data_IF_639738891718
#
_entry.id   IF_639738891718
#
_cell.length_a   1.000
_cell.length_b   1.000
_cell.length_c   1.000
_cell.angle_alpha   90.00
_cell.angle_beta   90.00
_cell.angle_gamma   90.00
#
_symmetry.space_group_name_H-M   'P 1'
#
loop_
_entity.id
_entity.type
_entity.pdbx_description
1 polymer ?
#
# COMPACT_ATOMS: atom_id res chain seq x y z
N UNK A 1 -6.88 -21.41 -1.85
CA UNK A 1 -7.38 -20.61 -2.93
C UNK A 1 -7.09 -19.56 -2.38
N UNK A 2 -6.68 -18.68 -3.14
CA UNK A 2 -6.54 -17.31 -2.82
C UNK A 2 -7.83 -16.54 -2.04
N UNK A 3 -8.07 -16.19 -0.59
CA UNK A 3 -9.13 -15.38 -0.63
C UNK A 3 -10.01 -14.22 -1.13
N UNK A 4 -8.92 -13.68 -2.25
CA UNK A 4 -9.65 -12.54 -3.01
C UNK A 4 -10.07 -13.24 -4.23
N UNK A 5 -10.38 -14.09 -4.26
CA UNK A 5 -10.90 -14.78 -6.22
C UNK A 5 -12.10 -15.07 -5.84
N UNK A 6 -12.84 -14.21 -6.81
CA UNK A 6 -14.44 -14.13 -6.87
C UNK A 6 -14.81 -15.05 -7.96
N UNK A 7 -13.82 -16.06 -8.69
CA UNK A 7 -14.11 -16.72 -9.53
C UNK A 7 -14.85 -17.97 -9.21
N UNK A 8 -15.80 -18.84 -9.68
CA UNK A 8 -15.97 -20.18 -9.06
C UNK A 8 -15.01 -21.16 -9.31
N UNK A 9 -14.95 -22.01 -7.89
CA UNK A 9 -14.27 -22.48 -8.15
C UNK A 9 -13.77 -24.21 -8.76
N UNK A 10 -13.11 -24.35 -9.77
CA UNK A 10 -12.88 -25.57 -10.46
C UNK A 10 -12.02 -26.24 -9.59
N UNK A 11 -12.54 -27.80 -9.71
CA UNK A 11 -11.34 -28.79 -8.83
C UNK A 11 -9.88 -28.58 -8.88
N UNK A 12 -8.80 -28.89 -8.42
CA UNK A 12 -7.48 -28.99 -8.80
C UNK A 12 -7.15 -30.26 -9.54
N UNK A 13 -6.56 -29.87 -10.49
CA UNK A 13 -6.17 -30.90 -12.01
C UNK A 13 -5.42 -31.74 -11.08
N UNK A 14 -5.65 -32.88 -10.88
CA UNK A 14 -4.50 -34.25 -10.43
C UNK A 14 -3.09 -34.11 -10.46
N UNK A 15 -2.49 -33.42 -11.33
CA UNK A 15 -0.97 -33.06 -12.01
C UNK A 15 -0.85 -31.52 -11.58
N UNK A 16 -0.24 -31.17 -10.75
CA UNK A 16 -0.46 -29.94 -10.30
C UNK A 16 1.32 -30.20 -11.57
N UNK A 17 1.75 -28.81 -11.90
CA UNK A 17 2.49 -28.65 -12.91
C UNK A 17 4.27 -28.55 -11.65
N UNK A 18 5.31 -29.16 -11.58
CA UNK A 18 6.12 -29.01 -10.63
C UNK A 18 7.17 -28.23 -11.44
N UNK A 19 7.15 -27.99 -12.82
CA UNK A 19 7.71 -27.07 -13.25
C UNK A 19 7.72 -25.71 -12.74
N UNK A 20 8.76 -24.58 -12.74
CA UNK A 20 9.27 -23.50 -11.90
C UNK A 20 8.79 -22.77 -13.07
N UNK A 21 7.42 -21.56 -12.92
CA UNK A 21 6.39 -20.57 -14.20
C UNK A 21 7.63 -19.46 -14.50
N UNK A 22 8.53 -19.34 -13.11
CA UNK A 22 10.10 -18.15 -13.76
C UNK A 22 10.70 -18.66 -14.60
N UNK A 23 10.16 -19.68 -15.34
CA UNK A 23 11.18 -20.52 -16.48
C UNK A 23 10.29 -20.04 -17.74
N UNK A 24 11.00 -19.34 -18.62
CA UNK A 24 9.56 -18.88 -20.07
C UNK A 24 10.07 -20.29 -20.29
N UNK A 25 8.61 -20.57 -21.31
CA UNK A 25 8.58 -21.55 -22.25
C UNK A 25 9.61 -21.97 -22.80
N UNK A 26 10.10 -22.88 -23.58
CA UNK A 26 10.56 -23.37 -25.04
C UNK A 26 10.04 -22.30 -25.92
N UNK A 27 11.01 -21.86 -26.59
CA UNK A 27 10.18 -21.67 -28.25
C UNK A 27 10.63 -22.14 -29.22
N UNK A 28 9.99 -22.56 -29.87
CA UNK A 28 9.78 -23.73 -31.19
C UNK A 28 10.51 -23.36 -32.11
N UNK A 29 11.21 -22.29 -32.31
CA UNK A 29 11.83 -21.28 -33.29
C UNK A 29 13.34 -22.08 -33.90
N UNK A 30 13.15 -23.09 -34.23
CA UNK A 30 13.82 -23.41 -35.74
C UNK A 30 15.76 -23.48 -35.48
N UNK A 31 16.14 -22.91 -34.52
CA UNK A 31 17.36 -22.64 -33.91
C UNK A 31 17.55 -23.17 -32.37
N UNK A 32 17.93 -23.91 -31.97
CA UNK A 32 18.06 -24.03 -30.64
C UNK A 32 17.41 -23.44 -29.48
N UNK A 33 16.97 -24.45 -28.56
CA UNK A 33 16.14 -24.30 -27.29
C UNK A 33 16.39 -23.33 -26.27
N UNK A 34 16.25 -22.12 -26.62
CA UNK A 34 16.68 -20.45 -25.84
C UNK A 34 15.39 -20.19 -25.08
N UNK A 35 15.05 -20.46 -24.10
CA UNK A 35 14.30 -19.74 -22.84
C UNK A 35 14.36 -18.59 -23.14
N UNK A 36 13.65 -17.05 -23.46
CA UNK A 36 13.62 -15.66 -23.57
C UNK A 36 12.59 -15.10 -22.07
N UNK A 37 13.16 -14.75 -21.21
CA UNK A 37 12.62 -13.79 -20.24
C UNK A 37 11.77 -13.14 -20.96
N UNK A 38 11.71 -12.20 -21.85
CA UNK A 38 10.22 -11.60 -22.22
C UNK A 38 8.94 -12.11 -22.08
N UNK A 39 9.13 -13.11 -22.21
CA UNK A 39 7.37 -14.09 -22.24
C UNK A 39 6.95 -14.59 -21.17
N UNK A 40 7.85 -14.21 -20.07
CA UNK A 40 7.26 -13.73 -19.26
C UNK A 40 6.02 -13.51 -19.07
N UNK A 41 4.99 -13.40 -18.03
CA UNK A 41 4.30 -12.26 -18.14
C UNK A 41 3.42 -12.26 -16.86
N UNK A 42 2.86 -11.12 -16.05
CA UNK A 42 2.30 -10.86 -14.66
C UNK A 42 1.41 -11.76 -14.67
N UNK A 43 0.69 -11.41 -15.57
CA UNK A 43 -0.98 -11.82 -15.81
C UNK A 43 -1.07 -13.30 -15.40
N UNK A 44 -0.14 -14.15 -16.12
CA UNK A 44 -0.16 -15.58 -15.64
C UNK A 44 -0.21 -15.85 -14.26
N UNK A 45 0.39 -14.44 -13.58
CA UNK A 45 0.47 -15.11 -11.70
C UNK A 45 -0.31 -14.79 -11.18
N UNK A 46 -1.09 -13.39 -11.95
CA UNK A 46 -2.55 -13.02 -11.15
C UNK A 46 -3.95 -13.85 -11.27
N UNK A 47 -3.27 -15.12 -12.13
CA UNK A 47 -4.71 -16.24 -12.54
C UNK A 47 -3.99 -16.91 -10.80
N UNK A 48 -5.86 -17.24 -10.34
CA UNK A 48 -5.30 -18.00 -8.95
C UNK A 48 -5.41 -19.56 -9.23
N UNK A 49 -4.25 -19.90 -8.29
CA UNK A 49 -3.56 -20.92 -8.65
C UNK A 49 -4.13 -21.86 -7.15
N UNK A 50 -4.16 -23.40 -7.08
CA UNK A 50 -4.17 -24.27 -6.05
C UNK A 50 -2.64 -23.81 -5.17
N UNK A 51 -3.27 -23.88 -4.37
CA UNK A 51 -1.90 -23.51 -3.02
C UNK A 51 -0.88 -24.55 -2.99
N UNK A 52 0.41 -24.54 -3.31
CA UNK A 52 1.18 -25.29 -2.72
C UNK A 52 2.43 -25.23 -2.29
N UNK A 53 3.54 -25.83 -1.16
CA UNK A 53 4.71 -25.04 -0.49
C UNK A 53 5.17 -24.19 -1.55
N UNK A 54 5.57 -24.29 -2.67
CA UNK A 54 6.42 -23.31 -3.42
C UNK A 54 5.94 -22.45 -3.84
N UNK A 55 4.53 -22.29 -4.24
CA UNK A 55 3.69 -21.11 -4.78
C UNK A 55 2.34 -20.11 -4.29
N UNK A 56 2.29 -21.16 -2.93
CA UNK A 56 1.53 -19.72 -2.05
C UNK A 56 1.75 -18.37 -1.55
N UNK A 57 3.34 -18.26 -1.92
CA UNK A 57 3.46 -16.99 -1.53
C UNK A 57 2.70 -15.68 -2.74
N UNK A 58 2.90 -16.24 -4.29
CA UNK A 58 1.86 -15.61 -5.21
C UNK A 58 0.60 -14.73 -4.73
N UNK A 59 -0.37 -15.16 -3.72
CA UNK A 59 -1.33 -15.10 -2.83
C UNK A 59 -1.40 -13.17 -2.70
N UNK A 60 0.22 -13.27 -2.44
CA UNK A 60 0.68 -11.75 -2.05
C UNK A 60 0.42 -10.65 -3.10
N UNK A 61 0.38 -10.79 -4.10
CA UNK A 61 0.81 -9.64 -5.31
C UNK A 61 -0.33 -9.07 -5.63
N UNK A 62 -0.40 -7.89 -5.49
CA UNK A 62 -1.42 -6.60 -5.78
C UNK A 62 -1.97 -6.96 -7.36
N UNK A 63 -3.62 -6.95 -7.04
CA UNK A 63 -4.26 -6.90 -7.94
C UNK A 63 -4.34 -6.25 -9.36
N UNK A 64 -3.83 -4.27 -8.37
CA UNK A 64 -3.76 -3.67 -9.49
C UNK A 64 -2.90 -3.15 -8.42
N UNK A 65 -1.15 -3.03 -9.25
CA UNK A 65 -0.02 -2.33 -8.63
C UNK A 65 -0.39 -0.81 -8.58
N UNK A 66 -0.05 -0.10 -7.59
CA UNK A 66 -0.42 1.47 -7.92
C UNK A 66 0.84 1.32 -8.40
N UNK A 67 1.85 2.33 -9.48
CA UNK A 67 2.70 2.74 -9.84
C UNK A 67 2.97 4.23 -9.65
N UNK A 68 2.27 5.03 -9.05
CA UNK A 68 2.33 6.50 -8.84
C UNK A 68 3.31 7.15 -7.09
N UNK A 69 3.05 6.21 -6.46
CA UNK A 69 4.51 6.53 -5.29
C UNK A 69 4.74 5.05 -5.25
N UNK A 70 5.75 4.63 -6.34
CA UNK A 70 6.33 3.94 -6.42
C UNK A 70 7.64 3.94 -5.06
N UNK A 71 7.89 3.04 -3.72
CA UNK A 71 9.25 3.12 -2.99
C UNK A 71 10.11 2.60 -4.12
N UNK A 72 11.62 2.54 -3.26
CA UNK A 72 12.39 1.84 -4.23
C UNK A 72 13.42 1.59 -5.28
N UNK A 73 14.56 2.41 -4.94
CA UNK A 73 15.81 2.45 -5.48
C UNK A 73 16.78 1.36 -4.46
N UNK A 74 16.41 1.37 -3.36
CA UNK A 74 17.07 0.31 -2.09
C UNK A 74 16.91 -1.38 -2.55
N UNK A 75 16.02 -1.80 -3.20
CA UNK A 75 15.54 -3.15 -3.41
C UNK A 75 16.32 -3.85 -4.06
N UNK A 76 17.36 -3.03 -4.86
CA UNK A 76 18.62 -3.55 -5.87
C UNK A 76 19.41 -4.32 -4.44
N UNK A 77 19.55 -3.65 -3.15
CA UNK A 77 20.64 -4.10 -2.54
C UNK A 77 20.19 -5.17 -1.79
N UNK A 78 19.59 -5.71 -1.61
CA UNK A 78 18.83 -7.09 -0.56
C UNK A 78 19.93 -8.08 -0.21
N UNK A 79 20.21 -8.73 0.62
CA UNK A 79 21.52 -9.04 0.28
C UNK A 79 21.29 -10.81 -0.22
N UNK A 80 21.84 -11.24 -0.44
CA UNK A 80 21.89 -13.04 -1.29
C UNK A 80 22.29 -14.05 -0.57
N UNK A 81 22.04 -13.84 0.41
CA UNK A 81 22.12 -14.92 1.39
C UNK A 81 21.32 -15.82 2.31
N UNK A 82 21.12 -16.85 2.50
CA UNK A 82 20.00 -17.45 2.93
C UNK A 82 19.04 -17.25 4.11
N UNK A 83 17.23 -17.69 3.82
CA UNK A 83 16.36 -17.51 4.43
C UNK A 83 17.02 -17.17 5.89
N UNK A 84 16.89 -16.39 6.75
CA UNK A 84 16.80 -16.35 8.31
C UNK A 84 15.54 -17.07 8.64
N UNK A 85 14.90 -17.16 7.79
CA UNK A 85 13.37 -17.53 8.24
C UNK A 85 12.92 -19.36 7.69
N UNK A 86 13.59 -19.60 6.66
CA UNK A 86 13.51 -20.56 6.39
C UNK A 86 12.08 -20.83 4.85
N UNK A 87 12.08 -19.73 4.58
CA UNK A 87 10.68 -19.51 3.74
C UNK A 87 10.76 -20.58 2.38
N UNK A 88 10.09 -21.37 2.23
CA UNK A 88 10.50 -22.38 1.10
C UNK A 88 9.37 -21.17 -0.11
N UNK A 89 10.14 -20.20 -0.81
CA UNK A 89 9.73 -19.66 -1.83
C UNK A 89 10.60 -19.82 -2.85
N UNK A 90 10.18 -19.94 -3.79
CA UNK A 90 11.08 -19.87 -5.20
C UNK A 90 11.18 -18.69 -5.42
N UNK A 91 12.85 -18.33 -5.61
CA UNK A 91 12.46 -16.49 -6.08
C UNK A 91 12.83 -16.14 -7.47
N UNK A 92 11.47 -15.09 -7.81
CA UNK A 92 11.38 -14.20 -9.52
C UNK A 92 12.91 -14.21 -9.62
N UNK A 93 13.12 -13.95 -11.07
CA UNK A 93 14.13 -13.35 -11.80
C UNK A 93 14.06 -11.81 -11.69
N UNK A 94 15.29 -11.14 -11.22
CA UNK A 94 15.18 -10.02 -10.94
C UNK A 94 14.88 -8.89 -12.21
N UNK A 95 14.12 -7.97 -11.57
CA UNK A 95 13.51 -6.40 -12.90
C UNK A 95 14.78 -6.51 -13.53
N UNK A 96 16.44 -6.19 -13.29
CA UNK A 96 17.24 -6.00 -14.50
C UNK A 96 17.56 -7.13 -15.09
N UNK A 97 17.02 -8.26 -15.02
CA UNK A 97 17.10 -9.80 -15.85
C UNK A 97 16.49 -9.15 -17.07
N UNK A 98 15.51 -8.47 -16.95
CA UNK A 98 14.78 -7.81 -18.57
C UNK A 98 15.94 -6.99 -19.03
N UNK A 99 16.58 -6.71 -18.64
CA UNK A 99 17.81 -5.41 -19.10
C UNK A 99 17.54 -4.33 -19.67
N UNK A 100 16.54 -3.62 -18.77
CA UNK A 100 16.35 -2.06 -19.23
C UNK A 100 17.65 -1.06 -18.62
N UNK A 101 18.63 -1.86 -18.54
CA UNK A 101 19.63 -1.61 -18.18
C UNK A 101 20.93 -1.49 -19.12
N UNK A 102 20.30 -2.14 -20.40
CA UNK A 102 21.24 -2.33 -21.55
C UNK A 102 20.90 -1.53 -22.52
N UNK A 103 22.14 -1.15 -23.41
CA UNK A 103 21.80 -0.56 -25.03
C UNK A 103 20.91 -1.27 -25.73
N UNK A 104 19.73 0.00 -25.88
CA UNK A 104 18.97 -0.94 -26.87
C UNK A 104 18.89 0.06 -28.42
N UNK A 105 18.59 -0.46 -29.19
CA UNK A 105 18.92 -0.09 -31.05
C UNK A 105 18.25 1.09 -31.00
N UNK A 106 16.34 0.86 -30.14
CA UNK A 106 15.50 1.70 -30.32
C UNK A 106 14.61 2.41 -29.11
N UNK A 107 14.09 3.04 -29.37
CA UNK A 107 13.41 3.48 -27.87
C UNK A 107 12.01 2.81 -27.30
N UNK A 108 11.35 2.21 -28.81
CA UNK A 108 10.70 1.03 -28.56
C UNK A 108 10.93 -0.24 -27.43
N UNK A 109 12.14 -0.67 -27.75
CA UNK A 109 12.74 -1.58 -27.34
C UNK A 109 13.23 -1.39 -25.80
N UNK A 110 13.55 -0.44 -25.79
CA UNK A 110 13.94 -0.08 -24.04
C UNK A 110 12.81 0.29 -23.49
N UNK A 111 11.65 0.98 -23.98
CA UNK A 111 10.24 1.03 -23.36
C UNK A 111 9.76 -0.28 -23.09
N UNK A 112 9.77 -1.26 -23.99
CA UNK A 112 9.37 -2.56 -23.68
C UNK A 112 9.71 -3.42 -22.54
N UNK A 113 10.93 -2.89 -22.61
CA UNK A 113 11.83 -3.46 -22.01
C UNK A 113 11.69 -3.39 -20.04
N UNK A 114 11.70 -1.86 -19.83
CA UNK A 114 11.28 -0.98 -18.55
C UNK A 114 10.22 -1.02 -17.67
N UNK A 115 8.66 -1.70 -19.05
CA UNK A 115 7.51 -1.91 -18.62
C UNK A 115 8.03 -3.15 -18.09
N UNK A 116 8.28 -4.35 -19.01
CA UNK A 116 8.55 -5.28 -18.35
C UNK A 116 9.26 -5.16 -16.99
N UNK A 117 10.52 -4.78 -16.59
CA UNK A 117 10.79 -4.71 -15.44
C UNK A 117 10.03 -3.70 -14.09
N UNK A 118 9.17 -3.18 -14.09
CA UNK A 118 8.23 -2.46 -13.66
C UNK A 118 7.09 -3.33 -13.71
N UNK A 119 6.71 -3.94 -14.44
CA UNK A 119 5.86 -5.05 -14.22
C UNK A 119 6.02 -6.08 -13.11
N UNK A 120 7.32 -6.55 -13.68
CA UNK A 120 7.61 -7.93 -12.68
C UNK A 120 8.24 -7.48 -11.58
N UNK A 121 8.25 -6.15 -11.10
CA UNK A 121 8.30 -5.42 -9.72
C UNK A 121 7.54 -5.98 -8.81
N UNK A 122 6.41 -6.00 -9.57
CA UNK A 122 5.20 -6.42 -8.23
C UNK A 122 5.45 -7.60 -7.95
N UNK A 123 6.11 -8.34 -8.35
CA UNK A 123 5.75 -9.92 -8.22
C UNK A 123 7.27 -10.27 -7.43
N UNK A 124 8.37 -8.95 -6.98
CA UNK A 124 8.87 -9.18 -5.77
C UNK A 124 8.44 -8.50 -4.80
N UNK A 125 7.44 -7.67 -4.75
CA UNK A 125 6.63 -7.04 -3.91
C UNK A 125 6.00 -8.02 -3.08
N UNK A 126 5.06 -8.73 -3.97
CA UNK A 126 4.64 -10.01 -3.69
C UNK A 126 5.13 -10.71 -2.51
N UNK A 127 6.89 -11.04 -2.61
CA UNK A 127 7.26 -12.44 -2.24
C UNK A 127 7.88 -11.24 -1.51
N UNK A 128 8.41 -10.42 -0.93
CA UNK A 128 8.76 -9.10 0.45
C UNK A 128 7.86 -9.27 0.82
N UNK A 129 5.91 -9.09 0.88
CA UNK A 129 5.22 -9.37 1.61
C UNK A 129 4.92 -10.74 2.53
N UNK A 130 5.22 -11.81 1.93
CA UNK A 130 5.28 -13.12 2.25
C UNK A 130 6.51 -13.48 2.97
N UNK A 131 7.58 -12.60 3.18
CA UNK A 131 8.70 -13.07 3.96
C UNK A 131 8.20 -11.94 4.71
N UNK A 132 8.10 -11.00 5.20
CA UNK A 132 7.64 -10.52 6.17
C UNK A 132 6.65 -10.73 7.07
N UNK A 133 5.40 -11.24 6.20
CA UNK A 133 4.51 -12.09 7.43
C UNK A 133 5.08 -13.06 7.76
N UNK A 134 5.52 -14.36 7.20
CA UNK A 134 6.15 -15.30 7.46
C UNK A 134 7.32 -14.93 8.46
N UNK A 135 8.06 -14.00 8.40
CA UNK A 135 8.93 -13.35 9.98
C UNK A 135 8.20 -13.19 10.86
N UNK A 136 6.96 -12.24 10.86
CA UNK A 136 6.09 -11.90 12.04
C UNK A 136 5.14 -12.70 12.34
N UNK A 137 4.87 -13.84 11.96
CA UNK A 137 4.41 -15.58 12.25
C UNK A 137 5.22 -16.08 13.27
N UNK A 138 6.09 -16.22 12.88
CA UNK A 138 7.65 -16.82 13.64
C UNK A 138 7.77 -16.10 14.90
N UNK A 139 8.30 -14.87 14.77
CA UNK A 139 8.23 -14.24 15.75
C UNK A 139 6.85 -13.88 17.21
N UNK A 140 5.60 -14.13 16.08
CA UNK A 140 4.33 -14.40 17.61
C UNK A 140 4.62 -15.94 17.83
N UNK A 141 5.23 -16.52 17.08
CA UNK A 141 5.15 -17.81 17.49
C UNK A 141 6.04 -18.52 18.94
N UNK A 142 7.01 -17.33 18.91
CA UNK A 142 8.14 -17.59 19.58
C UNK A 142 8.33 -16.67 20.51
N UNK A 143 7.07 -15.95 20.88
CA UNK A 143 7.05 -14.67 21.50
C UNK A 143 7.39 -15.16 23.73
N UNK A 144 6.64 -16.45 23.36
CA UNK A 144 6.64 -17.29 24.70
C UNK A 144 8.10 -17.46 25.10
N UNK A 145 9.04 -17.84 24.13
CA UNK A 145 10.20 -18.35 23.67
C UNK A 145 11.50 -17.54 23.61
N UNK A 146 11.96 -15.82 24.63
CA UNK A 146 12.24 -15.15 24.04
C UNK A 146 13.91 -15.56 23.72
N UNK A 147 14.58 -16.47 24.61
CA UNK A 147 15.73 -17.51 23.94
C UNK A 147 15.90 -17.65 22.75
N UNK A 148 14.75 -18.56 21.60
CA UNK A 148 14.74 -18.50 20.69
C UNK A 148 13.78 -17.40 19.62
N UNK A 149 13.57 -16.70 20.30
CA UNK A 149 13.15 -15.43 19.67
C UNK A 149 13.71 -14.74 18.59
N UNK A 150 13.98 -15.05 17.71
CA UNK A 150 14.75 -14.18 16.21
C UNK A 150 14.26 -12.89 16.44
N UNK A 151 15.73 -11.91 15.89
CA UNK A 151 15.16 -10.57 16.04
C UNK A 151 14.04 -10.48 14.77
N UNK A 152 13.86 -9.08 15.23
CA UNK A 152 12.50 -8.57 14.48
C UNK A 152 12.91 -8.05 13.09
N UNK A 153 12.08 -8.55 11.69
CA UNK A 153 12.57 -8.43 10.58
C UNK A 153 13.20 -7.23 10.01
N UNK A 154 12.56 -5.83 11.18
CA UNK A 154 13.27 -4.74 10.90
C UNK A 154 14.60 -4.89 11.25
N UNK A 155 14.92 -5.07 12.53
CA UNK A 155 16.69 -4.58 13.19
C UNK A 155 17.26 -5.87 12.15
N UNK A 156 16.78 -7.19 11.93
CA UNK A 156 17.84 -7.75 10.86
C UNK A 156 17.80 -7.41 9.84
N UNK A 157 16.93 -6.45 8.88
CA UNK A 157 16.89 -5.56 7.86
C UNK A 157 18.17 -4.31 7.65
N UNK A 158 18.02 -3.62 9.08
CA UNK A 158 18.94 -2.62 9.49
C UNK A 158 20.44 -3.13 9.71
N UNK A 159 20.22 -4.45 10.67
CA UNK A 159 21.93 -5.00 10.60
C UNK A 159 22.59 -5.34 9.09
N UNK A 160 21.78 -6.16 8.80
CA UNK A 160 22.13 -6.48 6.79
C UNK A 160 22.41 -5.01 6.02
N UNK A 161 22.39 -3.84 6.47
CA UNK A 161 22.91 -2.76 5.90
C UNK A 161 21.55 -1.68 5.13
N UNK A 162 20.39 -2.04 4.93
CA UNK A 162 19.35 -1.69 4.85
C UNK A 162 18.81 -0.28 5.35
N UNK A 163 18.73 0.99 4.49
CA UNK A 163 18.65 1.97 4.76
C UNK A 163 17.28 2.12 5.67
N UNK A 164 17.56 2.99 7.06
CA UNK A 164 16.65 3.70 8.02
C UNK A 164 15.47 4.02 6.85
N UNK A 165 15.44 5.52 6.45
CA UNK A 165 14.29 5.79 5.74
C UNK A 165 13.30 4.92 5.03
N UNK A 166 14.62 4.20 4.34
CA UNK A 166 13.56 2.90 3.38
C UNK A 166 12.44 1.74 4.30
N UNK A 167 13.30 1.68 5.50
CA UNK A 167 12.82 0.37 6.28
C UNK A 167 11.94 0.80 6.79
N UNK A 168 11.60 2.32 7.37
CA UNK A 168 10.56 3.36 8.02
C UNK A 168 9.20 3.89 6.83
N UNK A 169 9.69 3.51 5.67
CA UNK A 169 8.74 3.96 4.55
C UNK A 169 8.28 2.21 4.15
N UNK A 170 8.70 1.25 4.25
CA UNK A 170 8.64 0.05 4.27
C UNK A 170 7.77 -0.01 5.39
N UNK A 171 7.71 0.18 6.66
CA UNK A 171 6.67 -0.31 7.91
C UNK A 171 5.59 0.54 7.48
N UNK A 172 5.65 1.87 7.31
CA UNK A 172 4.62 2.94 6.77
C UNK A 172 3.76 2.56 5.69
N UNK A 173 4.31 1.99 4.83
CA UNK A 173 3.51 1.41 3.42
C UNK A 173 3.01 -0.27 3.62
N UNK A 174 3.77 -0.96 4.45
CA UNK A 174 3.10 -1.64 4.92
C UNK A 174 2.61 -1.41 6.64
N UNK A 175 1.96 -0.53 6.24
CA UNK A 175 0.62 -0.57 7.66
C UNK A 175 -0.23 -1.42 6.78
N UNK A 176 0.08 -2.21 7.40
CA UNK A 176 -1.11 -3.22 8.08
C UNK A 176 -2.68 -3.40 7.29
N UNK A 177 -2.73 -4.39 6.48
CA UNK A 177 -3.83 -5.07 6.45
C UNK A 177 -3.96 -5.54 7.54
N UNK A 178 -4.55 -5.42 8.96
CA UNK A 178 -4.71 -6.21 9.77
C UNK A 178 -6.27 -7.32 9.98
N UNK A 179 -6.03 -8.23 9.70
CA UNK A 179 -6.87 -8.64 9.16
C UNK A 179 -7.92 -7.87 9.98
N UNK A 180 -9.39 -7.54 9.98
CA UNK A 180 -10.37 -6.16 10.33
C UNK A 180 -9.72 -4.82 10.65
N UNK A 181 -9.27 -4.24 9.22
CA UNK A 181 -8.93 -3.01 9.83
C UNK A 181 -10.39 -1.95 10.00
N UNK A 182 -10.64 -1.67 10.84
CA UNK A 182 -11.32 -1.40 11.61
C UNK A 182 -11.95 0.59 10.54
N UNK A 183 -13.14 0.54 10.65
CA UNK A 183 -13.93 1.34 10.35
C UNK A 183 -13.07 2.78 10.58
N UNK A 184 -12.49 2.92 11.48
CA UNK A 184 -11.77 3.90 11.82
C UNK A 184 -10.33 3.99 11.56
N UNK A 185 -9.57 3.40 11.19
CA UNK A 185 -8.14 3.38 10.52
C UNK A 185 -8.37 3.50 8.82
N UNK A 186 -9.41 3.09 8.09
CA UNK A 186 -9.69 3.50 6.90
C UNK A 186 -9.78 5.19 7.19
N UNK A 187 -10.49 5.96 7.91
CA UNK A 187 -11.04 7.18 8.10
C UNK A 187 -9.86 7.82 8.81
N UNK A 188 -9.21 7.20 9.16
CA UNK A 188 -7.77 8.28 9.34
C UNK A 188 -6.85 8.68 8.70
N UNK A 189 -6.68 7.03 7.51
CA UNK A 189 -5.92 6.83 6.37
C UNK A 189 -6.44 8.49 5.73
N UNK A 190 -7.50 8.60 5.00
CA UNK A 190 -8.41 9.62 4.61
C UNK A 190 -8.16 10.89 4.62
N UNK A 191 -8.44 10.51 6.15
CA UNK A 191 -8.20 12.18 7.19
C UNK A 191 -7.01 12.70 7.45
N UNK A 192 -5.92 11.73 7.32
CA UNK A 192 -4.54 12.30 7.41
C UNK A 192 -4.35 12.83 5.91
N UNK A 193 -4.30 12.06 4.59
CA UNK A 193 -4.20 12.22 3.58
C UNK A 193 -4.89 13.67 3.16
N UNK A 194 -6.32 13.97 3.56
CA UNK A 194 -6.81 15.19 3.55
C UNK A 194 -6.18 16.75 4.87
N UNK A 195 -5.55 16.30 5.81
CA UNK A 195 -4.73 17.32 6.25
C UNK A 195 -3.19 17.50 5.58
N UNK A 196 -2.75 16.40 4.87
CA UNK A 196 -1.71 16.93 4.34
C UNK A 196 -1.53 17.74 3.69
N UNK A 197 -2.60 17.37 2.74
CA UNK A 197 -2.98 18.55 1.32
C UNK A 197 -3.68 19.90 1.72
N UNK A 198 -4.25 20.14 3.22
CA UNK A 198 -4.57 21.44 3.85
C UNK A 198 -2.78 21.65 4.27
N UNK A 199 -2.39 21.60 4.95
CA UNK A 199 -0.58 22.28 5.65
C UNK A 199 -0.36 23.04 4.86
N UNK A 200 -0.30 23.15 3.72
CA UNK A 200 0.41 23.71 2.30
C UNK A 200 -0.48 25.05 2.01
N UNK A 201 -2.13 24.86 2.16
CA UNK A 201 -2.77 26.23 2.25
C UNK A 201 -2.52 26.78 3.49
N UNK A 202 -2.67 26.74 4.51
CA UNK A 202 -2.59 27.02 5.75
C UNK A 202 -1.42 27.63 6.06
N UNK A 203 -0.17 26.98 5.19
CA UNK A 203 1.11 28.15 5.45
C UNK A 203 1.09 29.45 4.54
N UNK A 204 0.28 29.17 3.31
CA UNK A 204 -0.14 30.47 2.55
C UNK A 204 -0.99 31.39 2.99
N UNK A 205 -2.05 30.81 3.89
CA UNK A 205 -3.06 31.81 4.81
C UNK A 205 -2.01 32.56 5.46
N UNK A 206 -1.11 31.78 6.78
CA UNK A 206 -0.69 32.63 7.48
C UNK A 206 0.94 33.69 7.21
N UNK A 207 0.91 33.41 5.88
CA UNK A 207 1.91 34.23 5.54
C UNK A 207 1.34 35.48 4.51
N UNK A 208 -0.13 35.34 3.94
CA UNK A 208 -0.60 36.20 3.48
C UNK A 208 -1.27 36.62 4.56
N UNK A 209 -1.73 36.52 5.65
CA UNK A 209 -2.79 37.10 7.08
C UNK A 209 -2.40 38.36 7.34
N UNK A 210 -3.14 39.40 6.92
CA UNK A 210 -2.99 40.78 7.49
C UNK A 210 -3.40 40.61 9.42
N UNK A 211 -3.03 41.98 10.05
CA UNK A 211 -3.52 41.73 11.48
C UNK A 211 -5.31 41.65 11.51
N UNK A 212 -6.06 41.95 10.69
CA UNK A 212 -7.43 42.15 11.54
C UNK A 212 -7.76 40.73 11.16
N UNK A 213 -7.50 39.79 9.98
CA UNK A 213 -7.82 38.74 9.52
C UNK A 213 -7.30 37.42 10.42
N UNK A 214 -5.98 37.50 11.25
CA UNK A 214 -5.88 36.96 11.92
C UNK A 214 -6.35 37.29 13.52
N UNK A 215 -6.70 38.14 13.81
CA UNK A 215 -7.81 38.11 15.13
C UNK A 215 -9.34 38.17 14.56
N UNK A 216 -9.78 38.12 13.80
CA UNK A 216 -10.97 37.10 13.46
C UNK A 216 -10.89 35.66 12.96
N UNK A 217 -9.76 35.32 12.34
CA UNK A 217 -9.86 33.71 13.09
C UNK A 217 -9.59 33.44 14.29
N UNK A 218 -8.78 34.17 14.98
CA UNK A 218 -8.70 33.58 16.52
C UNK A 218 -10.06 34.12 17.06
N UNK A 219 -10.81 35.08 16.83
CA UNK A 219 -11.89 34.83 17.39
C UNK A 219 -12.77 33.73 17.40
N UNK A 220 -13.21 33.28 16.12
CA UNK A 220 -13.66 32.28 15.47
C UNK A 220 -12.95 31.12 15.90
N UNK A 221 -11.37 30.99 16.48
CA UNK A 221 -11.12 29.79 16.77
C UNK A 221 -11.87 29.32 18.56
N UNK A 222 -11.84 30.35 18.89
CA UNK A 222 -12.41 30.77 20.43
C UNK A 222 -13.63 30.53 20.88
N UNK A 223 -14.74 30.76 19.60
CA UNK A 223 -16.05 30.76 19.41
C UNK A 223 -16.28 30.63 17.69
N UNK A 224 -16.53 29.14 17.38
CA UNK A 224 -16.38 28.72 16.27
C UNK A 224 -18.08 28.73 16.21
N UNK A 225 -18.37 29.34 14.56
CA UNK A 225 -19.37 30.16 14.00
C UNK A 225 -20.57 28.49 13.66
N UNK A 226 -21.20 28.54 14.03
CA UNK A 226 -22.53 26.95 13.92
C UNK A 226 -23.30 27.46 12.16
N UNK A 227 -23.22 28.70 11.99
CA UNK A 227 -24.06 28.90 10.38
C UNK A 227 -22.96 29.36 9.89
N UNK A 228 -22.43 29.87 9.86
CA UNK A 228 -22.14 30.84 8.51
C UNK A 228 -20.71 30.26 8.18
N UNK A 229 -20.28 29.06 8.69
CA UNK A 229 -19.05 27.92 8.61
C UNK A 229 -19.84 26.84 7.67
N UNK A 230 -19.06 26.59 6.57
CA UNK A 230 -19.13 25.50 5.87
C UNK A 230 -19.18 23.90 6.63
N UNK A 231 -20.01 22.88 6.26
CA UNK A 231 -20.06 21.87 7.55
C UNK A 231 -20.21 20.94 6.13
N UNK A 232 -19.02 20.00 6.62
CA UNK A 232 -18.77 18.78 5.55
C UNK A 232 -18.56 17.45 6.56
N UNK A 233 -19.24 16.92 5.98
CA UNK A 233 -19.31 15.31 6.78
C UNK A 233 -18.70 14.52 6.01
N UNK A 234 -17.95 13.19 6.91
CA UNK A 234 -17.21 12.10 6.22
C UNK A 234 -18.32 11.08 6.04
N UNK A 235 -17.99 10.37 4.87
CA UNK A 235 -18.86 8.86 4.83
C UNK A 235 -18.31 7.76 4.06
N UNK A 236 -18.47 6.88 4.29
CA UNK A 236 -17.56 5.70 3.45
C UNK A 236 -18.39 5.88 1.97
N UNK A 237 -16.74 5.98 0.83
CA UNK A 237 -17.08 6.15 -0.74
C UNK A 237 -18.29 4.45 -0.67
N UNK A 238 -18.93 4.62 -1.37
CA UNK A 238 -19.46 3.03 -2.26
C UNK A 238 -18.91 2.07 -3.49
N UNK A 239 -17.69 3.12 -3.46
CA UNK A 239 -16.87 3.00 -4.85
C UNK A 239 -15.72 2.10 -4.56
N UNK A 240 -15.38 2.96 -3.66
CA UNK A 240 -13.51 2.93 -3.18
C UNK A 240 -13.71 2.43 -1.70
N UNK A 241 -13.08 2.24 -1.07
CA UNK A 241 -12.94 1.04 0.33
C UNK A 241 -12.21 2.15 1.57
N UNK A 242 -12.42 3.79 1.03
CA UNK A 242 -12.33 4.80 1.61
C UNK A 242 -13.21 5.76 2.08
N UNK A 243 -13.04 6.90 3.20
CA UNK A 243 -13.76 7.71 3.00
C UNK A 243 -13.53 9.15 2.60
N UNK A 244 -15.15 9.48 1.44
CA UNK A 244 -15.02 10.68 1.24
C UNK A 244 -15.66 11.81 2.18
N UNK A 245 -15.37 12.86 1.91
CA UNK A 245 -15.87 14.20 2.17
C UNK A 245 -17.05 15.07 1.82
N UNK A 246 -17.84 15.18 2.20
CA UNK A 246 -19.16 15.36 1.62
C UNK A 246 -19.45 16.85 1.99
N UNK A 247 -20.56 17.97 1.38
CA UNK A 247 -20.14 19.48 1.65
C UNK A 247 -21.57 18.98 1.88
N UNK A 248 -22.70 19.61 3.50
CA UNK A 248 -23.54 20.06 3.44
C UNK A 248 -23.90 21.26 3.13
N UNK A 249 -25.50 21.41 2.57
CA UNK A 249 -26.29 22.25 2.07
C UNK A 249 -26.29 23.50 3.31
N UNK A 250 -26.59 24.53 3.05
CA UNK A 250 -26.41 25.85 3.94
C UNK A 250 -27.85 25.80 4.88
N UNK A 251 -28.55 25.06 4.53
CA UNK A 251 -30.04 24.85 4.88
C UNK A 251 -29.42 23.88 6.22
N UNK A 252 -28.82 22.64 6.44
CA UNK A 252 -28.70 21.86 6.88
C UNK A 252 -27.49 21.45 8.04
N UNK A 253 -26.73 22.66 7.89
CA UNK A 253 -25.39 23.12 8.76
C UNK A 253 -25.51 22.87 10.17
N UNK A 254 -26.68 23.95 10.37
CA UNK A 254 -27.03 23.86 12.52
C UNK A 254 -27.44 22.47 12.57
N UNK A 255 -28.69 21.33 11.69
CA UNK A 255 -28.94 20.38 12.03
C UNK A 255 -27.72 19.52 12.27
N UNK A 256 -27.12 19.64 10.97
CA UNK A 256 -26.37 17.78 10.96
C UNK A 256 -25.28 18.56 12.27
N UNK A 257 -25.19 19.38 12.70
CA UNK A 257 -23.49 19.96 13.64
C UNK A 257 -24.15 19.19 15.13
N UNK A 258 -25.46 19.65 14.99
CA UNK A 258 -26.52 18.80 16.33
C UNK A 258 -26.54 17.47 16.81
N UNK A 259 -26.14 16.84 15.31
CA UNK A 259 -26.41 14.92 15.20
C UNK A 259 -24.94 14.45 15.57
N UNK A 260 -24.19 15.59 15.64
CA UNK A 260 -22.87 15.08 15.89
C UNK A 260 -22.37 15.86 17.37
N UNK A 261 -21.48 14.52 18.52
CA UNK A 261 -20.73 15.40 19.51
C UNK A 261 -19.36 16.13 19.63
N UNK A 262 -19.49 17.19 20.62
CA UNK A 262 -18.30 18.04 20.31
C UNK A 262 -16.99 17.01 20.48
N UNK A 263 -16.52 16.12 20.24
CA UNK A 263 -15.70 14.72 20.27
C UNK A 263 -15.25 14.23 18.50
N UNK A 264 -16.97 14.54 18.09
CA UNK A 264 -17.09 14.22 16.61
C UNK A 264 -16.95 14.95 15.53
N UNK A 265 -16.79 16.71 16.02
CA UNK A 265 -17.30 17.65 15.31
C UNK A 265 -15.51 18.03 15.53
N UNK A 266 -14.60 18.67 14.28
CA UNK A 266 -13.38 19.32 14.24
C UNK A 266 -14.09 20.66 13.35
N UNK A 267 -13.20 21.75 14.13
CA UNK A 267 -13.14 23.24 13.29
C UNK A 267 -12.15 23.08 12.89
N UNK A 268 -11.83 24.07 11.76
CA UNK A 268 -10.87 24.53 11.04
C UNK A 268 -11.13 25.90 10.97
N UNK A 269 -10.40 26.94 11.83
CA UNK A 269 -10.39 28.17 11.57
C UNK A 269 -9.76 28.90 10.44
N UNK A 270 -8.86 28.19 9.47
CA UNK A 270 -8.12 28.74 8.62
C UNK A 270 -9.04 28.90 7.52
N UNK A 271 -10.06 27.76 7.20
CA UNK A 271 -10.76 28.19 6.27
C UNK A 271 -12.61 28.10 6.74
N UNK A 272 -12.54 28.40 7.53
CA UNK A 272 -13.86 28.56 8.70
C UNK A 272 -15.23 27.27 7.74
N UNK A 273 -14.31 26.01 8.19
CA UNK A 273 -15.28 24.83 8.01
C UNK A 273 -15.55 24.03 9.19
N UNK A 274 -15.98 23.08 9.21
CA UNK A 274 -16.40 22.61 10.14
C UNK A 274 -16.24 20.57 9.43
N UNK A 275 -15.78 19.93 10.04
CA UNK A 275 -15.50 18.41 9.49
C UNK A 275 -15.96 17.43 10.37
N UNK A 276 -17.45 16.45 10.29
CA UNK A 276 -17.91 15.69 11.14
C UNK A 276 -17.62 14.23 11.00
N UNK A 277 -17.39 13.49 11.77
CA UNK A 277 -16.99 12.13 11.60
C UNK A 277 -17.65 11.35 12.69
N UNK A 278 -18.09 10.29 13.17
CA UNK A 278 -18.54 9.19 14.04
C UNK A 278 -17.39 8.78 14.19
N UNK A 279 -16.33 8.59 13.01
CA UNK A 279 -14.89 8.19 13.40
C UNK A 279 -13.92 9.07 14.43
N UNK A 280 -14.33 9.89 14.68
CA UNK A 280 -13.32 11.04 15.57
C UNK A 280 -13.47 10.60 17.25
N UNK A 281 -14.25 9.98 17.31
CA UNK A 281 -14.17 10.00 18.92
C UNK A 281 -15.68 9.44 19.02
N UNK A 282 -15.98 8.18 20.27
CA UNK A 282 -16.78 8.07 20.78
C UNK A 282 -17.95 9.36 22.10
N UNK A 283 -18.45 9.42 22.29
CA UNK A 283 -19.41 10.27 23.32
C UNK A 283 -18.59 9.74 24.66
#
# INVERSE_FOLDING_TARGET
YSPNSLRTVEEPPAYVPTENPFVPPLCNAQSGFKRNAMQLDVTNYLSPRWWTRSWGWIAFMPHEPDYINPPFDPLFQTPRRPPYYDAPAIRPIYPSGFGYKKKHPHERAAMKSIYKARDWFSVWMGLLSFLIAMAETKEHELRDYPHLSKKGWADYLLEQGAERTWLESLINSTTTYPLDVSQKDRFLASWNSFLLSRKYLRQRIDQSETSLDKQKRLSRERRPPTKSAKVFYWTTDTTSDGYIRKQVSKKWREDTLGDYSTKQARYDSHFNEWDCSSQFGSD
#
